data_IF_214355674446
#
_entry.id   IF_214355674446
#
_cell.length_a   1.000
_cell.length_b   1.000
_cell.length_c   1.000
_cell.angle_alpha   90.00
_cell.angle_beta   90.00
_cell.angle_gamma   90.00
#
_symmetry.space_group_name_H-M   'P 1'
#
loop_
_entity.id
_entity.type
_entity.pdbx_description
1 polymer ?
#
# COMPACT_ATOMS: atom_id res chain seq x y z
N UNK A 1 5.68 6.15 6.54
CA UNK A 1 5.47 7.01 8.10
C UNK A 1 4.29 7.71 8.38
N UNK A 2 3.20 8.13 7.43
CA UNK A 2 2.29 8.95 7.47
C UNK A 2 1.42 7.84 8.04
N UNK A 3 0.85 7.19 7.44
CA UNK A 3 -0.33 5.95 7.18
C UNK A 3 -0.34 5.48 8.77
N UNK A 4 0.44 5.25 9.29
CA UNK A 4 0.79 4.91 10.72
C UNK A 4 0.52 5.63 11.65
N UNK A 5 0.69 7.10 11.65
CA UNK A 5 0.00 8.20 12.58
C UNK A 5 -0.98 8.26 12.33
N UNK A 6 -1.44 8.56 10.82
CA UNK A 6 -2.84 8.81 10.87
C UNK A 6 -4.21 7.57 11.60
N UNK A 7 -3.82 6.43 11.69
CA UNK A 7 -3.82 5.30 11.86
C UNK A 7 -4.32 5.05 13.81
N UNK A 8 -3.62 6.20 14.54
CA UNK A 8 -3.34 6.54 15.70
C UNK A 8 -4.24 7.56 16.19
N UNK A 9 -4.94 8.51 15.05
CA UNK A 9 -5.78 9.81 15.36
C UNK A 9 -7.10 9.16 15.80
N UNK A 10 -7.65 9.34 17.01
CA UNK A 10 -8.80 9.11 17.67
C UNK A 10 -9.84 9.74 16.29
N UNK A 11 -10.89 8.87 15.91
CA UNK A 11 -12.30 9.44 15.25
C UNK A 11 -12.71 10.67 16.16
N UNK A 12 -13.19 11.68 15.07
CA UNK A 12 -13.64 13.01 15.22
C UNK A 12 -15.16 12.72 16.40
N UNK A 13 -15.49 11.52 15.81
CA UNK A 13 -16.97 11.39 16.47
C UNK A 13 -16.61 10.32 17.86
N UNK A 14 -15.39 10.19 18.42
CA UNK A 14 -15.25 9.58 19.51
C UNK A 14 -15.50 10.17 21.00
N UNK A 15 -16.53 10.14 21.56
CA UNK A 15 -16.78 10.61 22.70
C UNK A 15 -16.41 9.75 23.89
N UNK A 16 -15.23 10.58 24.90
CA UNK A 16 -14.48 9.60 25.69
C UNK A 16 -15.66 9.12 26.74
N UNK A 17 -16.24 8.17 26.63
CA UNK A 17 -17.60 7.64 27.26
C UNK A 17 -16.71 7.39 28.65
N UNK A 18 -16.76 8.63 29.76
CA UNK A 18 -16.26 8.16 31.01
C UNK A 18 -16.92 6.90 32.25
N UNK A 19 -17.76 6.29 31.61
CA UNK A 19 -18.34 5.70 32.33
C UNK A 19 -18.59 4.87 32.30
N UNK A 20 -18.08 4.14 31.16
CA UNK A 20 -17.79 2.64 30.64
C UNK A 20 -16.04 2.49 30.66
N UNK A 21 -15.71 2.17 31.85
CA UNK A 21 -14.47 1.57 31.72
C UNK A 21 -13.84 0.39 30.70
N UNK A 22 -13.28 0.40 29.78
CA UNK A 22 -13.18 -0.92 28.66
C UNK A 22 -12.56 -1.58 29.38
N UNK A 23 -13.23 -2.87 29.05
CA UNK A 23 -12.14 -4.29 29.86
C UNK A 23 -10.86 -4.49 29.50
N UNK A 24 -10.04 -3.50 28.58
CA UNK A 24 -8.77 -3.15 28.37
C UNK A 24 -8.23 -1.91 28.97
N UNK A 25 -8.85 -1.47 30.07
CA UNK A 25 -8.14 -0.64 30.39
C UNK A 25 -7.55 -1.01 31.16
N UNK A 26 -7.50 -2.04 32.05
CA UNK A 26 -6.47 -2.59 33.24
C UNK A 26 -5.10 -3.19 32.31
N UNK A 27 -5.52 -3.68 31.01
CA UNK A 27 -4.32 -4.22 30.33
C UNK A 27 -3.41 -3.02 30.09
N UNK A 28 -1.94 -3.01 31.00
CA UNK A 28 -1.02 -2.49 31.10
C UNK A 28 -0.70 -1.50 31.99
N UNK A 29 -1.58 -2.00 33.47
CA UNK A 29 -1.59 -1.62 34.45
C UNK A 29 -0.25 -2.51 35.47
N UNK A 30 -0.10 -3.69 35.37
CA UNK A 30 0.64 -4.54 35.89
C UNK A 30 1.45 -5.31 35.17
N UNK A 31 1.78 -4.88 34.07
CA UNK A 31 2.46 -5.03 32.80
C UNK A 31 3.05 -4.15 31.75
N UNK A 32 3.17 -2.76 31.91
CA UNK A 32 3.10 -1.56 31.47
C UNK A 32 3.72 -1.49 30.10
N UNK A 33 4.86 -2.56 29.98
CA UNK A 33 5.95 -3.04 28.98
C UNK A 33 6.16 -4.49 28.61
N UNK A 34 5.64 -5.41 27.88
CA UNK A 34 6.27 -6.48 27.93
C UNK A 34 7.65 -6.03 26.83
N UNK A 35 8.67 -6.07 27.78
CA UNK A 35 9.89 -6.08 27.53
C UNK A 35 10.44 -7.55 26.43
N UNK A 36 10.81 -7.50 25.18
CA UNK A 36 11.17 -8.64 24.63
C UNK A 36 11.90 -10.39 24.91
N UNK A 37 12.55 -9.79 26.41
CA UNK A 37 13.45 -10.57 27.34
C UNK A 37 12.35 -11.42 27.91
N UNK A 38 11.25 -10.70 28.23
CA UNK A 38 10.07 -11.54 28.74
C UNK A 38 9.27 -12.53 28.15
N UNK A 39 9.80 -12.64 27.00
CA UNK A 39 9.26 -13.86 25.61
C UNK A 39 9.71 -14.89 25.60
N UNK A 40 11.84 -14.98 26.12
CA UNK A 40 12.35 -15.90 25.92
C UNK A 40 12.94 -16.60 27.70
N UNK A 41 12.78 -17.75 27.53
CA UNK A 41 13.16 -18.56 28.84
C UNK A 41 14.89 -18.24 28.77
N UNK A 42 15.72 -17.65 29.84
CA UNK A 42 16.69 -17.31 30.12
C UNK A 42 18.06 -18.45 29.88
N UNK A 43 17.55 -19.62 28.95
CA UNK A 43 18.73 -20.56 29.08
C UNK A 43 18.65 -21.02 27.14
N UNK A 44 19.95 -20.47 26.69
CA UNK A 44 20.67 -20.79 26.08
C UNK A 44 21.14 -19.02 24.85
N UNK A 45 21.44 -18.71 25.43
CA UNK A 45 22.38 -17.68 24.42
C UNK A 45 22.86 -18.61 23.87
N UNK A 46 22.36 -19.41 22.84
CA UNK A 46 23.67 -19.99 21.78
C UNK A 46 24.32 -18.82 21.13
N UNK A 47 25.64 -18.50 20.80
CA UNK A 47 26.59 -17.95 20.01
C UNK A 47 25.86 -17.45 18.96
N UNK A 48 25.33 -17.17 18.41
CA UNK A 48 24.41 -16.88 16.44
C UNK A 48 25.88 -15.91 16.73
N UNK A 49 26.95 -16.86 15.94
CA UNK A 49 28.14 -16.29 15.72
C UNK A 49 27.84 -15.70 14.12
N UNK A 50 28.00 -14.28 14.18
CA UNK A 50 27.35 -13.36 12.41
C UNK A 50 26.59 -13.84 11.56
N UNK A 51 25.57 -14.93 12.34
CA UNK A 51 24.38 -15.20 11.16
C UNK A 51 23.76 -14.03 10.17
N UNK A 52 24.13 -14.06 9.00
CA UNK A 52 23.33 -13.20 8.57
C UNK A 52 22.35 -12.80 9.03
N UNK A 53 21.83 -11.60 9.34
CA UNK A 53 21.06 -10.99 10.19
C UNK A 53 19.52 -11.22 9.11
N UNK A 54 19.88 -11.56 7.62
CA UNK A 54 18.98 -11.71 7.13
C UNK A 54 18.16 -13.12 7.26
N UNK A 55 18.68 -13.84 7.56
CA UNK A 55 18.24 -15.23 7.54
C UNK A 55 16.81 -15.90 7.52
N UNK A 56 16.00 -15.19 8.49
CA UNK A 56 14.93 -15.47 9.06
C UNK A 56 14.10 -14.78 7.57
N UNK A 57 14.23 -13.52 7.52
CA UNK A 57 13.65 -12.96 6.18
C UNK A 57 13.41 -13.71 5.14
N UNK A 58 14.92 -14.03 4.40
CA UNK A 58 15.07 -14.95 3.36
C UNK A 58 14.29 -16.24 3.34
N UNK A 59 14.26 -16.96 5.05
CA UNK A 59 13.18 -18.25 5.20
C UNK A 59 11.81 -17.89 4.68
N UNK A 60 11.53 -16.41 5.58
CA UNK A 60 10.12 -16.13 5.03
C UNK A 60 9.98 -16.08 3.55
N UNK A 61 10.68 -15.12 3.00
CA UNK A 61 10.86 -14.79 1.30
C UNK A 61 10.36 -15.96 0.56
N UNK A 62 11.34 -17.02 0.80
CA UNK A 62 11.01 -18.42 0.15
C UNK A 62 10.25 -19.07 0.40
N UNK A 63 9.45 -19.13 1.47
CA UNK A 63 7.95 -19.59 2.19
C UNK A 63 6.91 -19.06 1.36
N UNK A 64 6.64 -17.47 1.18
CA UNK A 64 6.06 -16.70 0.69
C UNK A 64 6.16 -16.91 -0.85
N UNK A 65 7.39 -17.39 -1.54
CA UNK A 65 7.36 -17.86 -2.43
C UNK A 65 6.50 -18.87 -3.20
N UNK A 66 7.21 -19.66 -2.29
CA UNK A 66 6.56 -21.51 -2.78
C UNK A 66 5.20 -21.85 -2.49
N UNK A 67 4.89 -20.96 -1.37
CA UNK A 67 3.18 -20.83 -1.39
C UNK A 67 2.11 -19.73 -1.86
N UNK A 68 3.07 -18.86 -2.71
CA UNK A 68 1.94 -18.01 -3.15
C UNK A 68 1.00 -17.14 -2.37
N UNK A 69 1.58 -16.94 -0.77
CA UNK A 69 0.70 -16.31 -0.38
C UNK A 69 0.34 -14.56 -0.32
N UNK A 70 -0.64 -13.87 -0.92
CA UNK A 70 -0.87 -12.74 -0.66
C UNK A 70 -0.97 -12.22 0.29
N UNK A 71 0.16 -11.36 0.82
CA UNK A 71 -0.35 -10.71 1.55
C UNK A 71 0.89 -9.23 1.61
N UNK A 72 0.78 -8.28 2.36
CA UNK A 72 1.86 -6.81 2.78
C UNK A 72 2.66 -7.30 2.28
N UNK A 73 3.72 -8.71 3.06
CA UNK A 73 5.09 -8.43 2.50
C UNK A 73 5.53 -9.23 1.32
N UNK A 74 4.70 -10.15 0.75
CA UNK A 74 4.54 -10.67 -0.48
C UNK A 74 4.79 -9.97 -1.57
N UNK A 75 4.10 -8.79 -1.46
CA UNK A 75 3.71 -7.59 -2.34
C UNK A 75 4.86 -6.85 -2.79
N UNK A 76 6.55 -7.00 -2.05
CA UNK A 76 7.67 -6.36 -1.72
C UNK A 76 8.78 -7.16 -2.18
N UNK A 77 8.35 -8.71 -1.92
CA UNK A 77 9.44 -9.69 -1.92
C UNK A 77 8.90 -10.84 -3.44
N UNK A 78 7.80 -10.76 -3.55
CA UNK A 78 7.28 -11.48 -4.93
C UNK A 78 7.51 -10.78 -6.00
N UNK A 79 7.87 -11.66 -6.80
CA UNK A 79 8.02 -10.94 -8.28
C UNK A 79 6.36 -11.19 -8.68
N UNK A 80 6.23 -9.53 -9.43
CA UNK A 80 5.03 -8.80 -9.64
C UNK A 80 4.59 -9.47 -11.20
N UNK A 81 3.46 -9.91 -11.65
CA UNK A 81 3.09 -9.99 -12.95
C UNK A 81 3.84 -9.47 -14.07
N UNK A 82 3.44 -9.56 -14.81
CA UNK A 82 3.98 -8.76 -16.34
C UNK A 82 3.08 -7.27 -16.07
N UNK A 83 1.64 -7.57 -16.26
CA UNK A 83 0.78 -6.50 -16.04
C UNK A 83 0.58 -5.34 -15.11
N UNK A 84 1.12 -6.31 -13.69
CA UNK A 84 1.68 -5.81 -12.29
C UNK A 84 2.67 -4.63 -12.17
N UNK A 85 3.79 -4.92 -12.86
CA UNK A 85 4.54 -3.96 -12.97
C UNK A 85 4.70 -2.73 -14.02
N UNK A 86 3.03 -2.69 -14.39
CA UNK A 86 3.13 -1.17 -14.89
C UNK A 86 2.02 -0.49 -13.69
N UNK A 87 2.15 -1.04 -12.43
CA UNK A 87 1.86 0.09 -11.34
C UNK A 87 2.78 1.21 -11.32
N UNK A 88 2.70 2.23 -10.73
CA UNK A 88 3.41 3.40 -10.05
C UNK A 88 4.53 3.56 -9.50
N UNK A 89 3.85 2.16 -8.08
CA UNK A 89 4.96 1.63 -7.26
C UNK A 89 5.93 0.95 -7.79
N UNK A 90 5.42 -0.24 -8.59
CA UNK A 90 6.66 -0.62 -9.20
C UNK A 90 8.05 0.41 -9.85
N UNK A 91 7.03 1.26 -10.74
CA UNK A 91 8.09 1.77 -11.55
C UNK A 91 8.65 2.83 -10.77
N UNK A 92 8.76 3.61 -9.86
CA UNK A 92 8.99 4.29 -8.90
C UNK A 92 10.08 3.38 -8.12
N UNK A 93 9.90 2.05 -7.80
CA UNK A 93 11.19 1.51 -7.23
C UNK A 93 11.69 1.23 -8.00
N UNK A 94 11.57 0.50 -9.19
CA UNK A 94 12.39 0.12 -9.98
C UNK A 94 13.42 1.56 -10.87
N UNK A 95 12.87 2.70 -10.94
CA UNK A 95 13.53 3.45 -11.23
C UNK A 95 14.48 3.93 -10.24
N UNK A 96 14.10 4.19 -8.77
CA UNK A 96 15.10 4.21 -8.09
C UNK A 96 16.47 3.05 -7.88
N UNK A 97 15.97 1.72 -8.01
CA UNK A 97 17.14 1.16 -8.12
C UNK A 97 18.33 1.33 -9.39
N UNK A 98 17.56 1.88 -10.78
CA UNK A 98 18.41 2.16 -11.95
C UNK A 98 18.96 3.53 -12.06
N UNK A 99 18.10 4.55 -11.39
CA UNK A 99 18.85 5.70 -11.30
C UNK A 99 19.45 6.41 -10.23
N UNK A 100 20.39 7.15 -9.89
CA UNK A 100 21.13 8.14 -9.08
C UNK A 100 20.45 9.13 -8.88
N UNK A 101 20.32 10.17 -9.51
CA UNK A 101 19.62 11.61 -9.94
C UNK A 101 18.04 11.13 -10.25
N UNK A 102 17.30 11.50 -8.76
CA UNK A 102 15.81 11.40 -8.61
C UNK A 102 15.04 12.79 -9.04
N UNK A 103 14.63 13.19 -10.27
CA UNK A 103 13.98 14.50 -10.67
C UNK A 103 12.88 13.86 -11.16
N UNK A 104 11.89 14.21 -11.39
CA UNK A 104 10.74 13.89 -11.79
C UNK A 104 10.46 14.35 -13.44
N UNK A 105 11.58 14.98 -14.38
CA UNK A 105 11.63 14.91 -15.88
C UNK A 105 12.23 13.75 -16.19
N UNK A 106 12.82 13.16 -15.57
CA UNK A 106 13.62 11.87 -15.33
C UNK A 106 12.75 10.57 -15.18
N UNK A 107 11.84 10.71 -14.47
CA UNK A 107 10.93 9.71 -13.92
C UNK A 107 10.22 9.28 -14.77
N UNK A 108 9.68 10.77 -15.51
CA UNK A 108 8.54 10.84 -16.79
C UNK A 108 9.33 10.07 -17.55
N UNK A 109 10.50 10.42 -18.11
CA UNK A 109 11.17 10.01 -19.50
C UNK A 109 11.36 8.16 -18.99
N UNK A 110 11.84 8.11 -17.99
CA UNK A 110 11.58 6.10 -17.19
C UNK A 110 10.33 5.95 -17.80
N UNK A 111 9.24 6.54 -17.48
CA UNK A 111 7.76 6.12 -17.49
C UNK A 111 7.54 6.12 -19.31
N UNK A 112 7.81 6.73 -19.87
CA UNK A 112 7.68 7.08 -21.24
C UNK A 112 8.34 5.65 -22.03
N UNK A 113 9.75 4.69 -21.48
CA UNK A 113 10.43 4.14 -22.08
C UNK A 113 9.79 2.57 -21.30
N UNK A 114 9.41 2.53 -20.07
CA UNK A 114 8.63 1.38 -19.79
C UNK A 114 7.29 1.26 -20.16
N UNK A 115 6.54 2.29 -20.17
CA UNK A 115 5.01 2.53 -20.62
C UNK A 115 4.79 1.79 -22.45
N UNK A 116 5.08 0.85 -22.70
CA UNK A 116 5.34 0.72 -24.19
C UNK A 116 3.55 0.36 -24.44
N UNK A 117 3.61 0.70 -25.97
CA UNK A 117 1.53 0.48 -26.46
C UNK A 117 1.40 -0.96 -26.14
N UNK A 118 2.41 -2.18 -26.71
CA UNK A 118 2.22 -3.49 -26.27
C UNK A 118 1.77 -3.75 -24.40
N UNK A 119 2.32 -3.28 -23.92
CA UNK A 119 2.65 -3.66 -22.61
C UNK A 119 1.12 -3.15 -22.21
N UNK A 120 0.87 -1.67 -22.59
CA UNK A 120 -0.71 -0.90 -22.07
C UNK A 120 -1.76 -1.80 -22.80
N UNK A 121 -1.87 -2.12 -23.95
CA UNK A 121 -2.89 -3.16 -24.30
C UNK A 121 -2.86 -4.18 -22.93
N UNK A 122 -2.02 -4.70 -22.69
CA UNK A 122 -2.29 -6.27 -21.67
C UNK A 122 -2.43 -5.59 -20.46
N UNK A 123 -2.09 -4.39 -20.23
CA UNK A 123 -2.81 -4.02 -18.98
C UNK A 123 -4.59 -3.44 -19.00
N UNK A 124 -4.98 -3.17 -20.30
CA UNK A 124 -5.99 -2.81 -20.71
C UNK A 124 -7.06 -4.49 -20.72
N UNK A 125 -6.45 -5.79 -21.23
CA UNK A 125 -6.68 -6.87 -20.94
C UNK A 125 -7.09 -7.21 -19.87
N UNK A 126 -5.89 -6.98 -18.52
CA UNK A 126 -6.32 -7.55 -17.62
C UNK A 126 -7.32 -6.81 -17.04
N UNK A 127 -7.60 -5.78 -17.80
CA UNK A 127 -8.97 -4.88 -16.54
C UNK A 127 -9.93 -4.33 -16.81
N UNK A 128 -10.51 -5.38 -17.84
CA UNK A 128 -11.48 -5.15 -18.77
C UNK A 128 -13.02 -5.11 -17.56
N UNK A 129 -12.34 -6.51 -16.64
CA UNK A 129 -13.79 -6.00 -15.23
C UNK A 129 -13.72 -4.96 -14.44
N UNK A 130 -13.26 -3.41 -14.64
CA UNK A 130 -13.03 -2.35 -14.33
C UNK A 130 -13.20 -2.59 -12.24
N UNK A 131 -14.01 -2.38 -11.70
CA UNK A 131 -14.10 -2.30 -10.85
C UNK A 131 -14.16 -3.62 -9.53
N UNK A 132 -14.45 -4.25 -10.19
CA UNK A 132 -14.28 -6.40 -10.27
C UNK A 132 -12.74 -6.95 -10.47
N UNK A 133 -12.12 -5.84 -10.40
CA UNK A 133 -10.65 -6.68 -10.76
C UNK A 133 -9.26 -5.62 -9.50
N UNK A 134 -8.75 -6.21 -8.54
CA UNK A 134 -8.06 -5.72 -8.06
C UNK A 134 -6.72 -5.18 -8.67
N UNK A 135 -6.38 -5.16 -10.22
CA UNK A 135 -5.62 -4.80 -10.74
C UNK A 135 -6.18 -3.26 -11.52
N UNK A 136 -7.04 -3.32 -11.68
CA UNK A 136 -7.69 -2.19 -12.10
C UNK A 136 -7.47 -1.00 -11.08
N UNK A 137 -7.60 -1.50 -9.76
CA UNK A 137 -7.62 -0.16 -8.22
C UNK A 137 -5.42 -0.14 -8.44
N UNK A 138 -4.57 -0.90 -8.50
CA UNK A 138 -3.63 -1.01 -8.74
C UNK A 138 -2.88 0.21 -9.73
N UNK A 139 -3.75 -0.12 -10.93
CA UNK A 139 -3.17 0.93 -12.17
C UNK A 139 -3.73 2.57 -11.64
N UNK A 140 -4.96 2.63 -10.79
CA UNK A 140 -5.46 3.81 -10.96
C UNK A 140 -4.33 4.62 -9.89
N UNK A 141 -4.38 3.27 -8.72
CA UNK A 141 -3.47 4.21 -7.62
C UNK A 141 -2.51 5.48 -8.21
N UNK A 142 -2.39 6.57 -7.49
CA UNK A 142 -1.19 7.16 -7.51
C UNK A 142 -1.55 8.02 -9.50
N UNK A 143 -2.72 7.95 -9.98
CA UNK A 143 -2.84 8.17 -11.47
C UNK A 143 -4.03 9.73 -11.58
N UNK A 144 -3.30 10.61 -12.05
CA UNK A 144 -4.51 11.44 -12.59
C UNK A 144 -5.31 10.48 -13.84
N UNK A 145 -6.92 10.38 -13.08
CA UNK A 145 -7.82 9.82 -13.83
C UNK A 145 -8.79 10.51 -14.76
N UNK A 146 -9.40 10.00 -15.61
CA UNK A 146 -9.81 10.74 -16.67
C UNK A 146 -11.10 11.91 -15.89
N UNK A 147 -11.95 10.92 -14.93
CA UNK A 147 -12.53 11.15 -13.98
C UNK A 147 -12.42 12.37 -13.29
N UNK A 148 -10.89 12.66 -12.56
CA UNK A 148 -10.43 13.58 -11.50
C UNK A 148 -9.57 14.81 -12.27
N UNK A 149 -9.28 14.71 -14.01
CA UNK A 149 -8.29 15.28 -14.42
C UNK A 149 -8.90 16.88 -14.40
N UNK A 150 -10.24 17.36 -14.67
CA UNK A 150 -10.74 19.07 -14.40
C UNK A 150 -10.34 19.49 -13.17
N UNK A 151 -10.61 18.48 -11.78
CA UNK A 151 -10.58 18.74 -10.24
C UNK A 151 -8.81 18.84 -10.04
N UNK A 152 -7.96 18.32 -10.78
CA UNK A 152 -7.04 18.31 -10.91
C UNK A 152 -6.22 19.69 -11.63
N UNK A 153 -6.94 20.02 -12.49
CA UNK A 153 -6.50 21.13 -13.17
C UNK A 153 -6.56 22.48 -12.63
N UNK A 154 -8.07 22.36 -12.02
CA UNK A 154 -8.30 23.77 -11.15
C UNK A 154 -7.94 23.56 -9.74
N UNK A 155 -6.94 22.57 -9.04
CA UNK A 155 -6.82 22.42 -7.74
C UNK A 155 -5.58 23.11 -7.51
N UNK A 156 -5.57 24.26 -6.62
CA UNK A 156 -4.12 25.02 -6.34
C UNK A 156 -3.39 24.95 -5.34
N UNK A 157 -4.45 23.45 -4.12
CA UNK A 157 -3.92 23.18 -3.10
C UNK A 157 -3.02 22.16 -3.02
N UNK A 158 -1.64 22.16 -2.81
CA UNK A 158 -0.52 21.04 -3.04
C UNK A 158 -1.06 19.77 -2.14
N UNK A 159 -1.64 20.08 -0.95
CA UNK A 159 -2.16 18.81 -0.13
C UNK A 159 -3.28 18.66 0.54
N UNK A 160 -3.66 17.72 0.62
CA UNK A 160 -5.58 17.79 0.31
C UNK A 160 -6.44 16.98 -0.15
N UNK A 161 -7.50 16.70 -0.17
CA UNK A 161 -8.59 15.65 -0.22
C UNK A 161 -8.56 15.10 -1.62
N UNK A 162 -7.72 16.19 -2.86
CA UNK A 162 -7.68 15.72 -4.08
C UNK A 162 -6.52 14.36 -3.80
N UNK A 163 -5.48 14.84 -3.76
CA UNK A 163 -4.20 14.21 -3.55
C UNK A 163 -4.53 12.55 -2.45
N UNK A 164 -5.05 12.81 -1.76
CA UNK A 164 -5.73 11.55 -0.28
C UNK A 164 -6.54 10.57 -1.47
N UNK A 165 -7.43 11.24 -2.64
CA UNK A 165 -8.18 10.50 -3.39
C UNK A 165 -7.34 9.73 -4.84
N UNK A 166 -6.38 10.46 -4.74
CA UNK A 166 -5.42 10.05 -6.24
C UNK A 166 -4.61 9.16 -5.18
N UNK A 167 -4.05 8.82 -4.19
CA UNK A 167 -3.65 7.96 -3.32
C UNK A 167 -4.61 6.73 -2.89
N UNK A 168 -5.83 6.98 -3.04
CA UNK A 168 -6.75 5.38 -2.67
C UNK A 168 -7.09 5.65 -1.32
N UNK A 169 -7.21 6.62 -0.12
CA UNK A 169 -7.07 6.97 1.16
C UNK A 169 -7.96 7.27 1.35
N UNK A 170 -9.16 8.05 0.50
CA UNK A 170 -10.44 7.18 0.65
C UNK A 170 -11.59 6.78 -0.20
N UNK A 171 -11.82 6.08 0.66
CA UNK A 171 -13.25 4.94 0.78
C UNK A 171 -14.81 5.21 -0.01
N UNK A 172 -14.68 4.91 -1.22
CA UNK A 172 -15.73 5.90 -1.73
C UNK A 172 -17.05 4.76 -1.66
N UNK A 173 -17.75 5.62 -1.22
CA UNK A 173 -19.69 4.54 -0.82
C UNK A 173 -20.00 5.10 -1.82
N UNK A 174 -20.63 4.12 -2.67
CA UNK A 174 -21.25 3.55 -3.78
C UNK A 174 -22.88 4.48 -3.53
N UNK A 175 -22.60 5.63 -4.64
CA UNK A 175 -23.94 6.56 -4.54
C UNK A 175 -25.00 5.45 -5.40
N UNK A 176 -26.79 5.90 -5.11
CA UNK A 176 -27.35 5.26 -5.74
C UNK A 176 -27.19 5.55 -7.55
N UNK A 177 -26.59 6.98 -7.63
CA UNK A 177 -26.06 7.47 -9.03
C UNK A 177 -24.87 6.48 -9.67
N UNK A 178 -24.25 5.96 -8.34
CA UNK A 178 -23.10 5.05 -8.83
C UNK A 178 -23.85 3.91 -9.14
N UNK A 179 -24.25 3.01 -8.61
CA UNK A 179 -25.28 1.76 -8.72
C UNK A 179 -26.37 1.81 -9.86
N UNK A 180 -27.23 2.97 -10.26
CA UNK A 180 -27.83 2.83 -11.04
C UNK A 180 -26.51 2.79 -12.50
N UNK A 181 -25.71 3.17 -12.52
CA UNK A 181 -24.76 3.48 -13.64
C UNK A 181 -24.27 2.25 -14.24
N UNK A 182 -23.73 1.17 -12.90
CA UNK A 182 -23.37 0.11 -13.01
C UNK A 182 -24.45 -1.24 -14.14
N UNK A 183 -25.80 -0.75 -13.22
CA UNK A 183 -26.74 -1.54 -13.92
C UNK A 183 -27.04 -1.22 -15.22
N UNK A 184 -27.12 -0.22 -15.95
CA UNK A 184 -27.49 0.09 -17.26
C UNK A 184 -26.20 0.66 -17.73
N UNK A 185 -25.01 0.41 -17.96
CA UNK A 185 -23.69 0.15 -18.70
C UNK A 185 -23.60 -1.39 -19.23
#
# INVERSE_FOLDING_TARGET
MWLHRRSEEPSTTATKCYWKKSKLSGVGTTLKMIKAKDFGTSGIILHLAAQNENIFFDKVALKLRELQIQCSLSQFICEKKEVEKMSIYYLINRFKKSCVDFDVKNFITFCKNEMTESRCLQVKEGTIAQSDSNLWFEMRYGRITASKMHEAAQCTTKDGSLVEEIFGAVTFNETNAIKRGKILE
#
